data_IF_839428554033
#
_entry.id   IF_839428554033
#
_cell.length_a   1.000
_cell.length_b   1.000
_cell.length_c   1.000
_cell.angle_alpha   90.00
_cell.angle_beta   90.00
_cell.angle_gamma   90.00
#
_symmetry.space_group_name_H-M   'P 1'
#
loop_
_entity.id
_entity.type
_entity.pdbx_description
1 polymer ?
#
# COMPACT_ATOMS: atom_id res chain seq x y z
N UNK A 1 8.81 -13.24 5.09
CA UNK A 1 9.99 -12.34 4.37
C UNK A 1 9.70 -10.79 5.26
N UNK A 2 8.88 -10.09 5.91
CA UNK A 2 8.89 -8.73 7.00
C UNK A 2 9.09 -9.47 8.11
N UNK A 3 9.80 -8.79 8.67
CA UNK A 3 10.79 -9.16 10.11
C UNK A 3 9.75 -8.50 10.95
N UNK A 4 9.03 -8.48 11.96
CA UNK A 4 8.32 -7.69 12.96
C UNK A 4 9.13 -7.89 14.66
N UNK A 5 9.21 -7.16 15.56
CA UNK A 5 9.84 -7.22 16.87
C UNK A 5 9.20 -6.82 18.16
N UNK A 6 8.50 -7.29 18.91
CA UNK A 6 8.73 -6.81 20.07
C UNK A 6 9.47 -6.73 21.40
N UNK A 7 9.29 -5.95 22.46
CA UNK A 7 9.59 -5.95 23.41
C UNK A 7 9.24 -6.43 24.34
N UNK A 8 7.91 -6.63 24.28
CA UNK A 8 7.12 -7.31 25.48
C UNK A 8 7.32 -9.12 25.55
N UNK A 9 8.01 -9.42 26.20
CA UNK A 9 8.07 -11.00 25.90
C UNK A 9 6.85 -12.26 26.30
N UNK A 10 5.60 -11.46 26.54
CA UNK A 10 4.50 -11.92 26.64
C UNK A 10 3.04 -11.51 25.85
N UNK A 11 4.04 -11.11 24.46
CA UNK A 11 3.19 -10.72 23.53
C UNK A 11 3.05 -12.27 22.92
N UNK A 12 1.60 -11.86 22.37
CA UNK A 12 1.37 -13.11 21.38
C UNK A 12 2.23 -13.51 20.43
N UNK A 13 2.16 -14.39 19.45
CA UNK A 13 2.63 -14.45 18.01
C UNK A 13 2.48 -13.54 17.46
N UNK A 14 3.41 -13.62 16.43
CA UNK A 14 3.51 -12.19 15.52
C UNK A 14 1.63 -12.62 14.23
N UNK A 15 1.74 -14.48 14.46
CA UNK A 15 0.44 -14.57 13.50
C UNK A 15 -0.68 -14.31 14.02
N UNK A 16 -0.55 -14.66 15.63
CA UNK A 16 -1.73 -14.53 16.57
C UNK A 16 -2.32 -12.73 16.34
N UNK A 17 -1.57 -12.02 16.97
CA UNK A 17 -1.29 -11.05 16.73
C UNK A 17 -1.97 -9.96 15.04
N UNK A 18 -1.39 -10.38 13.58
CA UNK A 18 -1.88 -10.11 12.56
C UNK A 18 -3.29 -11.06 12.51
N UNK A 19 -3.71 -11.83 13.07
CA UNK A 19 -4.83 -12.29 12.84
C UNK A 19 -5.14 -12.42 11.62
N UNK A 20 -6.41 -12.40 10.97
CA UNK A 20 -7.23 -11.95 9.73
C UNK A 20 -6.13 -10.79 8.97
N UNK A 21 -5.30 -10.43 9.49
CA UNK A 21 -4.73 -9.14 8.71
C UNK A 21 -3.43 -10.40 7.84
N UNK A 22 -2.74 -11.02 8.17
CA UNK A 22 -2.11 -11.89 7.52
C UNK A 22 -2.44 -12.09 5.62
N UNK A 23 -3.57 -12.58 5.61
CA UNK A 23 -3.94 -12.91 4.49
C UNK A 23 -3.75 -11.28 3.29
N UNK A 24 -4.27 -10.48 4.00
CA UNK A 24 -4.09 -9.01 3.74
C UNK A 24 -2.96 -9.01 3.19
N UNK A 25 -2.28 -9.04 3.66
CA UNK A 25 -0.58 -8.64 3.77
C UNK A 25 -0.31 -9.42 2.75
N UNK A 26 -0.50 -10.81 2.32
CA UNK A 26 0.05 -11.71 1.78
C UNK A 26 -0.71 -11.04 -0.03
N UNK A 27 -1.50 -10.77 0.20
CA UNK A 27 -1.88 -9.36 -1.44
C UNK A 27 -1.22 -8.93 -1.61
N UNK A 28 -0.19 -8.00 -1.05
CA UNK A 28 0.97 -7.70 -1.37
C UNK A 28 2.66 -8.10 -1.13
N UNK A 29 2.90 -8.91 -0.62
CA UNK A 29 4.10 -9.55 -0.70
C UNK A 29 4.32 -10.99 -0.76
N UNK A 30 3.54 -11.92 -0.89
CA UNK A 30 2.97 -13.24 -1.38
C UNK A 30 2.28 -13.51 -3.25
N UNK A 31 1.62 -13.04 -3.29
CA UNK A 31 1.42 -12.89 -4.47
C UNK A 31 1.41 -13.56 -5.49
N UNK A 32 3.02 -13.90 -5.81
CA UNK A 32 3.25 -14.22 -6.76
C UNK A 32 4.81 -14.75 -6.22
N UNK A 33 5.59 -16.19 -6.79
CA UNK A 33 6.40 -17.13 -6.27
C UNK A 33 7.57 -15.87 -6.16
N UNK A 34 8.47 -16.22 -5.08
CA UNK A 34 9.42 -15.58 -5.17
C UNK A 34 9.55 -14.60 -4.54
N UNK A 35 8.09 -13.99 -4.10
CA UNK A 35 7.82 -12.90 -3.39
C UNK A 35 8.18 -11.19 -3.96
N UNK A 36 8.45 -10.42 -3.10
CA UNK A 36 8.69 -9.37 -3.43
C UNK A 36 10.36 -8.68 -3.27
N UNK A 37 10.48 -7.75 -3.97
CA UNK A 37 12.20 -7.26 -3.77
C UNK A 37 11.83 -5.52 -3.44
N UNK A 38 12.59 -4.95 -3.03
CA UNK A 38 13.05 -3.47 -2.74
C UNK A 38 13.86 -2.63 -4.19
N UNK A 39 13.27 -1.95 -4.90
CA UNK A 39 13.47 -1.22 -5.56
C UNK A 39 13.67 0.33 -5.65
N UNK A 40 13.71 0.98 -4.41
CA UNK A 40 14.46 2.50 -4.48
C UNK A 40 13.41 2.43 -2.63
N UNK A 41 14.23 3.28 -2.13
CA UNK A 41 13.99 3.51 -0.70
C UNK A 41 14.25 4.89 -0.03
N UNK A 42 13.94 5.54 0.36
CA UNK A 42 13.63 7.16 0.77
C UNK A 42 13.20 7.35 2.61
N UNK A 43 14.32 7.95 3.02
CA UNK A 43 13.88 8.78 4.81
C UNK A 43 13.46 10.29 4.53
N UNK A 44 12.89 10.97 5.02
CA UNK A 44 12.56 12.26 4.98
C UNK A 44 12.10 12.25 6.82
N UNK A 45 11.81 13.30 7.38
CA UNK A 45 11.70 14.59 8.20
C UNK A 45 9.95 14.94 7.61
N UNK A 46 8.86 14.63 8.34
CA UNK A 46 7.95 15.31 8.17
C UNK A 46 7.47 15.86 9.88
N UNK A 47 7.07 17.31 9.89
CA UNK A 47 6.95 17.85 11.38
C UNK A 47 4.95 17.61 12.07
N UNK A 48 4.74 16.32 11.55
CA UNK A 48 3.33 15.65 12.38
C UNK A 48 4.27 15.00 13.51
N UNK A 49 2.76 14.66 13.98
CA UNK A 49 2.97 13.25 14.86
C UNK A 49 2.71 12.03 14.15
N UNK A 50 2.97 10.86 14.21
CA UNK A 50 2.98 9.59 13.44
C UNK A 50 1.61 9.06 13.15
N UNK A 51 0.64 9.55 13.85
CA UNK A 51 -0.81 8.97 13.84
C UNK A 51 -1.21 9.45 12.93
N UNK A 52 -1.00 10.20 12.63
CA UNK A 52 -1.59 11.13 11.65
C UNK A 52 -1.52 10.40 9.83
N UNK A 53 -0.26 10.00 9.47
CA UNK A 53 0.25 9.01 8.46
C UNK A 53 -0.39 7.84 8.37
N UNK A 54 -0.46 6.91 9.78
CA UNK A 54 -1.03 5.95 9.95
C UNK A 54 -2.28 5.53 10.17
N UNK A 55 -3.69 6.59 10.80
CA UNK A 55 -4.78 6.91 10.23
C UNK A 55 -4.99 7.07 8.46
N UNK A 56 -4.44 7.79 8.06
CA UNK A 56 -4.93 8.57 6.46
C UNK A 56 -4.51 7.26 5.58
N UNK A 57 -3.74 6.42 5.59
CA UNK A 57 -3.08 4.92 5.01
C UNK A 57 -4.07 3.73 5.74
N UNK A 58 -4.50 4.23 6.51
CA UNK A 58 -5.53 3.04 7.64
C UNK A 58 -6.89 2.96 7.48
N UNK A 59 -7.19 4.48 6.62
CA UNK A 59 -8.79 4.33 6.57
C UNK A 59 -9.41 5.46 5.59
N UNK A 60 -8.27 6.72 5.28
CA UNK A 60 -8.77 7.54 4.92
C UNK A 60 -8.87 7.44 3.11
N UNK A 61 -10.02 7.13 2.65
CA UNK A 61 -10.59 7.26 1.43
C UNK A 61 -11.22 8.64 0.61
N UNK A 62 -11.29 9.34 2.07
CA UNK A 62 -12.15 10.36 1.77
C UNK A 62 -11.08 11.63 1.19
N UNK A 63 -10.05 12.01 1.83
CA UNK A 63 -9.34 12.85 1.15
C UNK A 63 -8.66 12.65 -0.60
N UNK A 64 -9.08 11.63 -0.74
CA UNK A 64 -7.95 11.71 -2.32
C UNK A 64 -8.66 12.27 -3.34
N UNK A 65 -10.61 12.78 -2.94
CA UNK A 65 -11.11 13.53 -3.89
C UNK A 65 -10.86 15.17 -4.17
N UNK A 66 -10.49 15.27 -2.61
CA UNK A 66 -10.15 16.48 -2.51
C UNK A 66 -8.42 16.98 -2.22
N UNK A 67 -7.70 16.57 -1.96
CA UNK A 67 -6.78 16.66 -1.61
C UNK A 67 -5.75 16.45 -2.81
N UNK A 68 -5.93 15.65 -3.16
CA UNK A 68 -5.24 15.10 -4.63
C UNK A 68 -6.01 15.58 -5.97
N UNK A 69 -6.84 16.22 -5.73
CA UNK A 69 -7.51 16.78 -6.93
C UNK A 69 -6.57 17.63 -7.79
N UNK A 70 -5.25 17.78 -7.52
CA UNK A 70 -4.26 18.14 -8.98
C UNK A 70 -4.18 17.14 -9.46
N UNK A 71 -3.94 15.96 -9.12
CA UNK A 71 -3.54 14.58 -9.13
C UNK A 71 -4.47 14.24 -10.21
N UNK A 72 -5.40 14.22 -10.25
CA UNK A 72 -6.53 13.31 -10.91
C UNK A 72 -6.71 14.58 -12.23
N UNK A 73 -7.01 15.91 -12.04
CA UNK A 73 -7.59 16.59 -12.63
C UNK A 73 -6.24 16.40 -14.12
N UNK A 74 -4.76 16.44 -13.50
CA UNK A 74 -3.94 16.41 -14.69
C UNK A 74 -3.62 15.04 -15.17
N UNK A 75 -4.71 13.74 -15.19
CA UNK A 75 -4.81 12.50 -15.28
C UNK A 75 -3.52 11.56 -14.79
N UNK A 76 -2.73 11.85 -13.86
CA UNK A 76 -2.07 11.56 -12.63
C UNK A 76 -2.75 10.17 -12.04
N UNK A 77 -3.88 10.16 -11.93
CA UNK A 77 -4.62 9.37 -10.97
C UNK A 77 -5.81 9.65 -11.45
N UNK A 78 -6.62 8.35 -11.40
CA UNK A 78 -8.16 8.19 -11.90
C UNK A 78 -9.22 8.75 -10.76
N UNK A 79 -8.57 8.28 -9.79
CA UNK A 79 -9.03 8.72 -8.38
C UNK A 79 -10.06 7.47 -7.79
N UNK A 80 -9.60 6.27 -8.26
CA UNK A 80 -10.45 4.87 -8.21
C UNK A 80 -11.17 4.77 -6.87
N UNK A 81 -10.47 5.45 -5.65
CA UNK A 81 -11.08 5.05 -4.26
C UNK A 81 -11.78 6.19 -4.02
N UNK A 82 -11.99 7.73 -4.85
CA UNK A 82 -13.44 8.45 -4.36
C UNK A 82 -14.45 7.96 -5.55
N UNK A 83 -14.19 7.04 -6.60
CA UNK A 83 -15.67 6.76 -7.25
C UNK A 83 -16.84 6.70 -6.57
N UNK A 84 -18.27 7.23 -6.71
CA UNK A 84 -19.50 7.42 -6.01
C UNK A 84 -19.90 5.85 -5.97
N UNK A 85 -19.65 5.14 -6.83
CA UNK A 85 -20.29 4.08 -7.57
C UNK A 85 -19.70 2.91 -7.57
N UNK A 86 -18.33 2.58 -6.52
CA UNK A 86 -17.42 1.70 -6.38
C UNK A 86 -17.61 0.73 -5.25
N UNK A 87 -17.27 -0.73 -5.22
CA UNK A 87 -17.82 -1.87 -4.16
C UNK A 87 -16.58 -1.38 -3.38
N UNK A 88 -15.94 -0.33 -3.14
CA UNK A 88 -15.11 0.35 -1.80
C UNK A 88 -15.53 -0.22 -0.69
N UNK A 89 -14.62 -1.06 0.41
CA UNK A 89 -14.74 -1.66 1.64
C UNK A 89 -13.75 -0.56 2.28
N UNK A 90 -14.13 -0.50 3.13
CA UNK A 90 -13.17 -0.22 4.35
C UNK A 90 -13.61 -1.74 5.55
N UNK A 91 -11.97 -2.45 5.75
CA UNK A 91 -12.13 -3.42 6.34
C UNK A 91 -11.15 -3.11 7.85
N UNK A 92 -11.49 -3.62 8.87
CA UNK A 92 -10.75 -3.79 10.35
C UNK A 92 -11.02 -5.52 10.93
N UNK A 93 -9.80 -6.41 10.30
CA UNK A 93 -9.51 -7.65 10.83
C UNK A 93 -9.20 -7.77 11.75
N UNK A 94 -9.21 -6.72 13.02
CA UNK A 94 -8.64 -6.57 14.13
C UNK A 94 -7.53 -6.10 14.50
N UNK A 95 -7.16 -6.45 15.77
CA UNK A 95 -5.56 -5.52 16.56
C UNK A 95 -5.62 -4.13 16.37
N UNK A 96 -6.62 -3.38 15.67
CA UNK A 96 -6.41 -1.61 15.35
C UNK A 96 -5.63 -1.91 13.39
N UNK A 97 -5.71 -2.87 13.56
CA UNK A 97 -5.04 -3.29 11.68
C UNK A 97 -6.39 -2.64 11.14
N UNK A 98 -6.44 -1.79 9.93
CA UNK A 98 -7.64 -1.13 9.13
C UNK A 98 -6.82 -0.95 7.68
N UNK A 99 -7.69 -1.56 6.52
CA UNK A 99 -7.55 -1.13 5.13
C UNK A 99 -8.81 -0.11 4.24
N UNK A 100 -8.16 -0.27 3.57
CA UNK A 100 -8.88 0.40 2.43
C UNK A 100 -9.10 -0.23 1.14
N UNK A 101 -9.82 -0.89 0.80
CA UNK A 101 -10.01 -2.19 -0.32
C UNK A 101 -11.28 -1.91 -1.29
N UNK A 102 -10.49 -1.69 -2.22
CA UNK A 102 -11.80 -1.69 -3.83
C UNK A 102 -12.03 -3.05 -4.32
N UNK A 103 -13.07 -3.12 -4.76
CA UNK A 103 -13.89 -4.37 -5.51
C UNK A 103 -12.48 -5.45 -6.08
N UNK A 104 -13.01 -6.63 -6.43
CA UNK A 104 -11.66 -7.60 -6.47
C UNK A 104 -11.68 -7.17 -7.94
N UNK A 105 -12.14 -6.88 -9.10
CA UNK A 105 -12.23 -6.45 -10.19
C UNK A 105 -11.31 -5.12 -10.43
N UNK A 106 -11.04 -4.17 -9.93
CA UNK A 106 -10.33 -2.99 -9.49
C UNK A 106 -9.29 -2.81 -9.77
N UNK A 107 -8.52 -2.15 -10.59
CA UNK A 107 -7.73 -1.49 -10.99
C UNK A 107 -7.52 -0.25 -9.90
N UNK A 108 -6.15 -0.48 -9.22
CA UNK A 108 -5.57 0.64 -8.67
C UNK A 108 -5.01 1.32 -9.58
N UNK A 109 -4.87 2.80 -9.18
CA UNK A 109 -4.28 3.96 -10.52
C UNK A 109 -3.02 3.60 -11.11
N UNK A 110 -2.63 2.00 -12.17
CA UNK A 110 -1.18 2.17 -12.81
C UNK A 110 -1.17 2.96 -14.10
N UNK A 111 -0.56 3.49 -14.34
CA UNK A 111 -0.94 4.76 -15.30
C UNK A 111 0.12 4.36 -16.80
N UNK A 112 0.62 2.82 -16.35
CA UNK A 112 1.28 2.60 -17.73
C UNK A 112 1.13 1.46 -18.12
N UNK A 113 1.18 1.63 -19.53
CA UNK A 113 0.44 0.08 -20.13
C UNK A 113 1.49 -1.10 -19.59
N UNK A 114 2.70 -0.76 -19.47
CA UNK A 114 3.60 -2.19 -19.61
C UNK A 114 3.22 -3.05 -17.87
N UNK A 115 2.78 -1.84 -17.04
CA UNK A 115 2.31 -2.15 -15.51
C UNK A 115 0.68 -2.84 -15.39
N UNK A 116 0.19 -2.48 -16.43
CA UNK A 116 -1.54 -3.18 -17.00
C UNK A 116 -1.35 -4.49 -17.63
N UNK A 117 -0.59 -4.59 -18.43
CA UNK A 117 -0.19 -5.74 -18.90
C UNK A 117 0.57 -6.80 -18.08
N UNK A 118 1.36 -6.26 -17.60
CA UNK A 118 2.04 -7.11 -16.66
C UNK A 118 0.87 -7.58 -15.37
N UNK A 119 -0.37 -6.87 -15.02
CA UNK A 119 -1.16 -7.13 -13.77
C UNK A 119 -1.81 -7.94 -14.53
N UNK A 120 -2.54 -7.85 -15.84
CA UNK A 120 -3.23 -9.06 -16.04
C UNK A 120 -2.53 -10.43 -16.71
N UNK A 121 -1.52 -10.07 -16.69
CA UNK A 121 -0.94 -11.23 -17.10
C UNK A 121 -0.70 -12.34 -16.00
N UNK A 122 -0.21 -12.28 -14.50
CA UNK A 122 -0.21 -12.55 -13.54
C UNK A 122 -1.53 -13.42 -12.91
N UNK A 123 -2.75 -12.23 -13.20
CA UNK A 123 -3.80 -11.99 -12.23
C UNK A 123 -4.03 -13.85 -12.09
N UNK A 124 -3.95 -14.53 -13.11
CA UNK A 124 -4.24 -16.22 -12.63
C UNK A 124 -3.25 -16.56 -12.05
N UNK A 125 -2.09 -16.65 -11.55
CA UNK A 125 -1.09 -16.83 -10.38
C UNK A 125 -1.54 -16.53 -9.29
N UNK A 126 -1.90 -15.08 -9.51
CA UNK A 126 -2.13 -14.55 -8.07
C UNK A 126 -3.74 -15.34 -7.19
N UNK A 127 -4.27 -14.80 -8.03
CA UNK A 127 -6.25 -15.67 -8.12
C UNK A 127 -5.81 -17.19 -7.34
N UNK A 128 -4.79 -17.99 -8.00
CA UNK A 128 -4.88 -19.64 -7.09
C UNK A 128 -3.93 -19.55 -6.01
N UNK A 129 -2.73 -18.40 -5.83
CA UNK A 129 -1.97 -17.99 -4.27
C UNK A 129 -2.76 -17.72 -3.67
N UNK A 130 -3.54 -16.38 -3.78
CA UNK A 130 -4.78 -15.97 -2.53
C UNK A 130 -5.89 -16.34 -2.31
N UNK A 131 -6.50 -17.77 -3.32
CA UNK A 131 -7.48 -18.39 -3.43
C UNK A 131 -8.60 -17.17 -3.82
N UNK A 132 -9.96 -18.28 -2.74
CA UNK A 132 -10.99 -17.50 -3.05
C UNK A 132 -11.29 -16.03 -3.18
N UNK A 133 -10.77 -15.77 -1.62
CA UNK A 133 -11.07 -13.87 -1.14
C UNK A 133 -10.23 -13.35 -2.06
N UNK A 134 -9.50 -13.56 -3.32
CA UNK A 134 -9.40 -12.55 -3.85
C UNK A 134 -10.65 -12.40 -5.07
N UNK A 135 -11.26 -12.81 -5.11
CA UNK A 135 -12.59 -12.98 -6.28
C UNK A 135 -13.55 -11.47 -5.01
N UNK A 136 -13.61 -11.38 -3.85
CA UNK A 136 -14.36 -10.81 -3.26
C UNK A 136 -13.53 -9.20 -3.34
N UNK A 137 -12.01 -9.19 -2.59
CA UNK A 137 -12.23 -8.04 -2.29
C UNK A 137 -10.32 -7.65 -2.84
N UNK A 138 -10.02 -6.09 -3.47
CA UNK A 138 -8.66 -6.47 -3.59
C UNK A 138 -8.14 -4.78 -2.43
N UNK A 139 -7.23 -5.31 -1.34
CA UNK A 139 -6.76 -4.18 -0.67
C UNK A 139 -5.63 -3.49 -1.41
N UNK A 140 -5.67 -2.04 -1.42
CA UNK A 140 -4.72 -1.19 -1.92
C UNK A 140 -4.29 -0.39 -0.82
N UNK A 141 -4.90 0.25 0.19
CA UNK A 141 -4.24 1.07 0.96
C UNK A 141 -4.31 -0.29 2.69
N UNK A 142 -3.64 -0.04 3.49
CA UNK A 142 -3.92 -0.19 4.78
C UNK A 142 -2.58 0.19 5.89
N UNK A 143 -2.95 -0.04 7.43
CA UNK A 143 -2.05 -0.01 8.23
C UNK A 143 -2.09 -1.04 9.01
N UNK A 144 -1.02 -1.66 9.35
CA UNK A 144 -0.95 -3.12 10.13
C UNK A 144 -0.38 -1.97 11.44
N UNK A 145 -1.68 -1.70 12.39
CA UNK A 145 -1.11 -1.40 13.73
C UNK A 145 0.62 -1.45 14.23
N UNK A 146 1.21 -0.66 14.91
CA UNK A 146 0.65 0.42 14.87
C UNK A 146 0.83 1.55 13.66
N UNK A 147 2.29 1.25 13.23
CA UNK A 147 2.90 2.52 12.48
C UNK A 147 3.04 2.26 10.72
N UNK A 148 3.38 0.53 10.60
CA UNK A 148 3.52 -0.13 9.61
C UNK A 148 2.10 -0.03 8.16
N UNK A 149 2.84 0.83 7.29
CA UNK A 149 1.48 1.04 6.53
C UNK A 149 1.68 0.51 4.89
N UNK A 150 0.63 0.17 3.99
CA UNK A 150 0.73 -0.18 2.77
C UNK A 150 -0.20 0.15 1.74
N UNK A 151 0.86 0.21 0.58
CA UNK A 151 0.22 0.83 -0.72
C UNK A 151 0.16 -0.22 -1.78
N UNK A 152 -0.73 -0.19 -2.70
CA UNK A 152 -0.54 -1.35 -3.58
C UNK A 152 -1.28 -0.73 -4.94
N UNK A 153 -2.26 0.42 -4.88
CA UNK A 153 -2.73 1.58 -5.96
C UNK A 153 -1.28 2.27 -6.55
N UNK A 154 -1.07 3.51 -6.57
CA UNK A 154 -0.30 4.29 -7.44
C UNK A 154 1.07 4.24 -7.50
N UNK A 155 1.25 4.03 -6.54
CA UNK A 155 2.81 3.95 -5.81
C UNK A 155 2.59 2.22 -5.04
N UNK A 156 3.51 1.17 -5.29
CA UNK A 156 3.88 0.23 -4.73
C UNK A 156 4.86 0.26 -3.03
N UNK A 157 4.08 0.65 -2.12
CA UNK A 157 5.31 1.52 -1.02
C UNK A 157 4.91 1.00 0.00
N UNK A 158 5.60 0.39 0.73
CA UNK A 158 5.82 0.03 2.32
C UNK A 158 6.44 0.88 3.21
N UNK A 159 5.64 1.29 4.09
CA UNK A 159 5.97 2.54 5.10
C UNK A 159 6.17 2.16 6.26
N UNK A 160 7.10 2.81 7.14
CA UNK A 160 7.28 3.00 8.46
C UNK A 160 7.37 4.19 9.19
N UNK A 161 6.42 4.66 9.68
CA UNK A 161 5.85 6.23 10.54
C UNK A 161 7.17 5.78 11.38
N UNK A 162 8.04 6.44 11.93
CA UNK A 162 9.17 6.21 12.87
C UNK A 162 8.77 7.79 14.12
N UNK A 163 8.75 7.16 14.98
CA UNK A 163 7.65 8.35 15.85
C UNK A 163 9.69 9.15 16.43
N UNK A 164 9.68 10.31 16.04
CA UNK A 164 10.79 11.25 16.82
C UNK A 164 10.21 12.65 17.62
N UNK A 165 9.45 11.95 18.73
CA UNK A 165 8.74 12.67 19.25
C UNK A 165 7.42 12.72 19.04
N UNK A 166 6.51 13.83 19.79
CA UNK A 166 5.04 13.92 19.18
C UNK A 166 4.99 14.84 17.93
N UNK A 167 5.82 15.78 17.80
CA UNK A 167 5.26 16.35 16.88
C UNK A 167 6.70 16.60 15.59
N UNK A 168 7.52 14.86 15.76
CA UNK A 168 8.06 14.82 13.81
C UNK A 168 8.34 13.46 14.16
N UNK A 169 8.02 13.04 12.74
CA UNK A 169 7.75 11.42 12.19
C UNK A 169 9.30 11.40 10.96
N UNK A 170 9.81 10.71 11.40
CA UNK A 170 10.65 10.16 10.03
C UNK A 170 10.07 8.98 9.58
N UNK A 171 9.83 8.86 8.11
CA UNK A 171 9.00 8.49 7.11
C UNK A 171 10.40 6.87 6.48
N UNK A 172 10.33 6.10 6.82
CA UNK A 172 10.95 5.11 6.11
C UNK A 172 9.81 4.26 4.92
N UNK A 173 10.26 5.02 3.74
CA UNK A 173 9.64 4.53 2.49
C UNK A 173 10.46 3.64 1.33
N UNK A 174 9.42 2.69 1.35
CA UNK A 174 10.21 1.56 0.52
C UNK A 174 9.43 1.27 -0.56
N UNK A 175 9.70 1.61 -2.06
CA UNK A 175 9.03 1.26 -3.19
C UNK A 175 9.29 -0.26 -3.66
N UNK A 176 8.70 -1.09 -4.06
CA UNK A 176 8.57 -2.92 -3.78
C UNK A 176 7.35 -3.11 -5.62
N UNK A 177 8.36 -4.48 -5.20
CA UNK A 177 7.89 -4.94 -6.64
C UNK A 177 7.73 -6.49 -6.88
N UNK A 178 7.03 -7.38 -6.98
CA UNK A 178 7.40 -8.85 -7.61
C UNK A 178 8.68 -8.92 -7.58
N UNK A 179 9.90 -9.70 -7.45
CA UNK A 179 11.16 -10.46 -7.68
C UNK A 179 11.02 -10.96 -8.98
N UNK A 180 9.69 -11.52 -9.30
CA UNK A 180 9.69 -12.25 -10.94
C UNK A 180 9.61 -11.24 -12.12
N UNK A 181 9.23 -10.32 -11.58
CA UNK A 181 8.61 -9.07 -12.69
C UNK A 181 10.08 -8.80 -13.33
N UNK A 182 9.40 -8.40 -15.03
CA UNK A 182 10.45 -8.24 -16.00
C UNK A 182 10.93 -6.68 -15.74
N UNK A 183 12.47 -6.70 -15.99
CA UNK A 183 13.36 -5.49 -15.97
C UNK A 183 12.82 -4.37 -16.24
N UNK A 184 11.78 -4.40 -17.07
CA UNK A 184 10.99 -2.89 -17.75
C UNK A 184 9.92 -2.52 -16.89
N UNK A 185 9.45 -3.62 -16.30
CA UNK A 185 8.28 -3.52 -15.40
C UNK A 185 8.63 -3.32 -14.37
N UNK A 186 9.97 -3.39 -13.28
CA UNK A 186 10.83 -3.14 -12.50
C UNK A 186 11.06 -1.63 -12.59
N UNK A 187 11.43 -0.95 -13.63
CA UNK A 187 11.52 0.28 -14.21
C UNK A 187 10.64 1.36 -14.10
N UNK A 188 9.58 0.95 -14.80
CA UNK A 188 7.73 1.32 -14.80
C UNK A 188 7.86 1.73 -13.13
N UNK A 189 7.99 0.53 -12.72
CA UNK A 189 7.00 0.45 -11.37
C UNK A 189 8.34 1.70 -10.27
N UNK A 190 9.11 1.53 -10.26
CA UNK A 190 10.80 2.24 -9.87
C UNK A 190 10.31 4.11 -10.15
N UNK A 191 9.91 4.57 -11.31
CA UNK A 191 9.78 5.17 -11.86
C UNK A 191 8.45 6.03 -11.27
N UNK A 192 6.90 5.34 -11.39
CA UNK A 192 5.74 5.65 -11.05
C UNK A 192 5.64 5.75 -9.15
N UNK A 193 6.51 4.98 -8.81
CA UNK A 193 6.50 5.14 -7.01
C UNK A 193 7.56 6.46 -6.89
N UNK A 194 8.44 7.11 -7.09
CA UNK A 194 9.07 8.26 -6.89
C UNK A 194 8.35 9.18 -7.33
N UNK A 195 7.33 8.94 -8.91
CA UNK A 195 6.94 10.30 -8.82
C UNK A 195 5.41 10.24 -7.96
N UNK A 196 5.14 9.33 -7.58
CA UNK A 196 3.52 9.59 -6.87
C UNK A 196 3.71 9.63 -5.09
N UNK A 197 4.39 8.68 -4.84
CA UNK A 197 4.90 8.64 -3.11
C UNK A 197 5.84 8.63 -2.73
N UNK A 198 6.77 9.91 -2.83
CA UNK A 198 8.23 9.93 -2.47
C UNK A 198 8.40 11.80 -1.99
N UNK A 199 9.30 11.43 -1.13
CA UNK A 199 9.65 13.17 -0.80
C UNK A 199 9.61 14.47 -1.96
N UNK A 200 9.22 14.10 -3.49
CA UNK A 200 8.90 15.01 -4.28
C UNK A 200 8.12 14.71 -5.05
N UNK A 201 6.72 13.50 -4.16
CA UNK A 201 6.13 12.72 -4.78
C UNK A 201 4.90 13.51 -5.47
N UNK A 202 4.06 13.87 -6.05
CA UNK A 202 2.65 14.49 -6.91
C UNK A 202 2.01 14.24 -5.42
N UNK A 203 1.48 13.25 -4.92
CA UNK A 203 0.83 12.64 -3.52
C UNK A 203 1.20 12.77 -2.31
N UNK A 204 1.94 12.52 -2.04
CA UNK A 204 3.36 12.69 -0.84
C UNK A 204 3.31 14.52 -0.43
N UNK A 205 3.28 15.30 -1.35
CA UNK A 205 3.27 16.44 -0.93
C UNK A 205 2.32 17.53 -0.75
N UNK A 206 0.79 16.53 -1.06
CA UNK A 206 -0.32 16.98 -1.08
C UNK A 206 -0.83 16.45 0.45
N UNK A 207 -0.56 15.48 0.88
CA UNK A 207 -0.64 15.19 1.80
C UNK A 207 -0.09 15.79 3.31
#
# INVERSE_FOLDING_TARGET
GLWFATFDPDAPSLLDYLGEMAWYIDTFVDRREGGIEIIATHKWIMPCNWKFPSENFGGDAYHVGWSHSSAITTGFSVGSTASPGGKNRMVSPGNGHMLICIGADGYGDAPLPEIQAYEREIRPEVNQRLGSRAALVNPIVGTVFPNFSLLRGTSRTLRVWQPRGPEKTEVWSYVFIDKAAPPEVKKAFRLTGVRGFSPSGTFDQDD
#
